data_IF_756240484675
#
_entry.id   IF_756240484675
#
_cell.length_a   1.000
_cell.length_b   1.000
_cell.length_c   1.000
_cell.angle_alpha   90.00
_cell.angle_beta   90.00
_cell.angle_gamma   90.00
#
_symmetry.space_group_name_H-M   'P 1'
#
loop_
_entity.id
_entity.type
_entity.pdbx_description
1 polymer ?
#
# COMPACT_ATOMS: atom_id res chain seq x y z
N UNK A 1 -24.81 -5.27 -3.02
CA UNK A 1 -23.87 -6.05 -3.84
C UNK A 1 -23.71 -7.27 -3.85
N UNK A 2 -24.40 -7.83 -4.00
CA UNK A 2 -25.08 -9.31 -4.24
C UNK A 2 -23.79 -10.29 -5.18
N UNK A 3 -24.58 -11.19 -4.18
CA UNK A 3 -23.98 -12.61 -5.11
C UNK A 3 -23.77 -13.07 -6.25
N UNK A 4 -23.18 -12.52 -6.90
CA UNK A 4 -22.47 -12.96 -7.93
C UNK A 4 -21.05 -13.81 -8.26
N UNK A 5 -20.90 -14.16 -7.35
CA UNK A 5 -19.41 -15.10 -6.89
C UNK A 5 -19.78 -16.63 -6.68
N UNK A 6 -21.04 -17.45 -7.27
CA UNK A 6 -21.24 -18.71 -7.10
C UNK A 6 -22.37 -19.17 -8.30
N UNK A 7 -22.20 -19.20 -9.48
CA UNK A 7 -22.83 -19.81 -10.63
C UNK A 7 -21.42 -19.88 -11.39
N UNK A 8 -21.95 -21.63 -11.53
CA UNK A 8 -20.86 -22.59 -12.07
C UNK A 8 -20.92 -22.04 -13.91
N UNK A 9 -20.40 -21.18 -13.90
CA UNK A 9 -19.66 -20.78 -15.62
C UNK A 9 -18.54 -20.20 -15.34
N UNK A 10 -17.35 -20.78 -15.97
CA UNK A 10 -16.18 -20.22 -16.08
C UNK A 10 -16.01 -18.95 -16.50
N UNK A 11 -16.09 -17.78 -15.55
CA UNK A 11 -15.81 -16.28 -16.11
C UNK A 11 -13.92 -16.34 -16.72
N UNK A 12 -13.95 -16.06 -17.67
CA UNK A 12 -13.25 -15.48 -18.30
C UNK A 12 -12.48 -14.25 -17.92
N UNK A 13 -11.76 -13.72 -17.48
CA UNK A 13 -11.20 -12.54 -17.42
C UNK A 13 -10.09 -12.04 -18.12
N UNK A 14 -10.52 -10.38 -18.97
CA UNK A 14 -9.19 -10.00 -19.73
C UNK A 14 -8.96 -9.62 -19.06
N UNK A 15 -7.39 -9.55 -18.38
CA UNK A 15 -6.87 -8.98 -17.75
C UNK A 15 -5.57 -7.79 -18.30
N UNK A 16 -5.72 -6.74 -18.34
CA UNK A 16 -4.73 -5.80 -18.38
C UNK A 16 -3.58 -5.46 -17.01
N UNK A 17 -2.34 -5.63 -17.22
CA UNK A 17 -1.49 -4.95 -15.90
C UNK A 17 0.01 -4.34 -16.47
N UNK A 18 -0.13 -3.36 -15.86
CA UNK A 18 0.85 -2.69 -16.20
C UNK A 18 2.46 -3.06 -15.20
N UNK A 19 3.44 -2.88 -15.97
CA UNK A 19 4.18 -3.65 -14.82
C UNK A 19 5.51 -2.22 -14.65
N UNK A 20 5.94 -2.63 -12.88
CA UNK A 20 6.73 -1.49 -12.67
C UNK A 20 7.83 -1.84 -11.83
N UNK A 21 8.95 -2.41 -13.12
CA UNK A 21 9.82 -3.14 -12.34
C UNK A 21 10.80 -2.71 -11.29
N UNK A 22 10.91 -1.24 -11.87
CA UNK A 22 11.38 -0.01 -10.92
C UNK A 22 13.18 -0.86 -10.97
N UNK A 23 13.90 -0.48 -9.60
CA UNK A 23 15.48 -0.65 -9.41
C UNK A 23 15.84 -1.62 -8.64
N UNK A 24 16.76 -2.01 -8.27
CA UNK A 24 18.13 -2.72 -7.96
C UNK A 24 16.98 -4.43 -7.98
N UNK A 25 16.50 -4.82 -7.22
CA UNK A 25 16.60 -6.45 -7.54
C UNK A 25 14.87 -6.27 -8.44
N UNK A 26 14.45 -4.99 -8.79
CA UNK A 26 12.89 -4.80 -8.60
C UNK A 26 12.88 -5.85 -10.15
N UNK A 27 13.62 -5.14 -11.28
CA UNK A 27 13.59 -6.81 -12.28
C UNK A 27 13.37 -8.32 -12.20
N UNK A 28 14.48 -8.51 -11.63
CA UNK A 28 14.40 -10.12 -11.21
C UNK A 28 12.81 -10.38 -10.32
N UNK A 29 12.32 -9.52 -9.54
CA UNK A 29 11.51 -10.16 -9.07
C UNK A 29 10.32 -9.72 -9.25
N UNK A 30 10.00 -8.74 -10.31
CA UNK A 30 8.64 -8.93 -11.61
C UNK A 30 8.82 -9.58 -12.12
N UNK A 31 9.50 -10.51 -13.13
CA UNK A 31 9.79 -10.95 -14.23
C UNK A 31 9.00 -12.58 -12.98
N UNK A 32 9.38 -13.02 -11.89
CA UNK A 32 9.13 -14.35 -11.49
C UNK A 32 7.56 -13.77 -11.06
N UNK A 33 7.46 -12.69 -10.86
CA UNK A 33 5.95 -12.82 -10.54
C UNK A 33 4.80 -12.37 -11.77
N UNK A 34 5.62 -11.91 -13.05
CA UNK A 34 4.88 -12.60 -14.58
C UNK A 34 4.74 -13.82 -14.90
N UNK A 35 5.45 -14.13 -14.74
CA UNK A 35 5.90 -15.74 -14.94
C UNK A 35 4.34 -16.78 -13.77
N UNK A 36 4.34 -15.95 -12.77
CA UNK A 36 3.39 -17.13 -11.69
C UNK A 36 2.20 -16.37 -11.83
N UNK A 37 1.73 -14.99 -12.57
CA UNK A 37 0.63 -14.61 -13.02
C UNK A 37 0.06 -15.23 -14.14
N UNK A 38 0.96 -15.41 -15.51
CA UNK A 38 0.98 -16.32 -16.62
C UNK A 38 0.24 -17.84 -16.35
N UNK A 39 1.36 -18.19 -15.31
CA UNK A 39 0.94 -19.83 -15.21
C UNK A 39 -0.39 -19.87 -14.39
N UNK A 40 -1.13 -18.83 -13.57
CA UNK A 40 -2.52 -18.68 -12.95
C UNK A 40 -3.35 -18.78 -14.04
N UNK A 41 -3.21 -17.70 -14.89
CA UNK A 41 -4.17 -17.38 -15.91
C UNK A 41 -4.09 -18.10 -16.59
N UNK A 42 -3.65 -18.68 -17.34
CA UNK A 42 -3.35 -19.77 -18.34
C UNK A 42 -4.22 -21.23 -17.47
N UNK A 43 -4.03 -21.90 -16.12
CA UNK A 43 -4.30 -22.97 -15.46
C UNK A 43 -6.13 -22.37 -15.13
N UNK A 44 -6.46 -21.29 -15.04
CA UNK A 44 -8.05 -20.74 -15.04
C UNK A 44 -8.57 -20.46 -16.24
N UNK A 45 -7.75 -20.11 -17.36
CA UNK A 45 -8.48 -19.80 -18.70
C UNK A 45 -8.62 -18.45 -18.66
N UNK A 46 -7.92 -17.78 -17.97
CA UNK A 46 -7.96 -16.14 -18.08
C UNK A 46 -7.04 -15.93 -19.32
N UNK A 47 -6.83 -14.41 -19.64
CA UNK A 47 -6.11 -13.71 -20.61
C UNK A 47 -6.00 -12.49 -19.99
N UNK A 48 -4.15 -12.93 -19.91
CA UNK A 48 -3.62 -11.55 -19.21
C UNK A 48 -2.48 -10.71 -20.30
N UNK A 49 -2.52 -9.24 -20.30
CA UNK A 49 -1.42 -8.65 -21.06
C UNK A 49 -0.36 -8.11 -20.12
N UNK A 50 0.74 -7.89 -20.23
CA UNK A 50 1.66 -6.97 -19.15
C UNK A 50 2.08 -6.11 -20.33
N UNK A 51 2.27 -4.85 -19.92
CA UNK A 51 2.67 -3.77 -20.14
C UNK A 51 3.72 -2.99 -19.67
N UNK A 52 4.95 -3.37 -19.12
CA UNK A 52 6.28 -2.50 -18.85
C UNK A 52 5.83 -0.91 -18.50
N UNK A 53 6.49 -0.35 -17.90
CA UNK A 53 6.68 0.56 -17.99
C UNK A 53 7.66 1.51 -16.84
N UNK A 54 8.87 2.48 -16.75
CA UNK A 54 9.75 3.04 -16.51
C UNK A 54 8.91 3.62 -15.11
N UNK A 55 9.55 3.73 -13.78
CA UNK A 55 9.97 4.05 -12.45
C UNK A 55 11.03 3.69 -11.90
N UNK A 56 11.29 4.93 -10.97
CA UNK A 56 12.18 4.67 -9.61
C UNK A 56 13.56 5.81 -10.42
N UNK A 57 14.38 5.04 -9.91
CA UNK A 57 16.00 4.92 -10.97
C UNK A 57 15.88 5.29 -11.99
N UNK A 58 15.32 3.89 -12.89
CA UNK A 58 15.26 3.70 -13.82
C UNK A 58 14.65 4.57 -14.47
N UNK A 59 13.63 5.38 -14.50
CA UNK A 59 12.94 6.04 -15.30
C UNK A 59 13.52 7.86 -14.90
N UNK A 60 14.44 8.11 -13.89
CA UNK A 60 14.77 9.01 -13.42
C UNK A 60 16.23 9.28 -14.67
N UNK A 61 16.86 8.24 -14.49
CA UNK A 61 18.21 7.96 -15.69
C UNK A 61 17.94 7.83 -17.47
N UNK A 62 16.39 7.56 -17.55
CA UNK A 62 16.05 7.80 -18.85
C UNK A 62 15.46 9.19 -19.01
N UNK A 63 14.97 9.36 -18.36
CA UNK A 63 13.98 10.63 -18.54
C UNK A 63 14.17 11.92 -17.56
N UNK A 64 14.76 12.05 -16.46
CA UNK A 64 14.87 12.82 -15.09
C UNK A 64 13.46 12.68 -14.29
N UNK A 65 12.59 11.89 -14.73
CA UNK A 65 11.73 11.76 -13.62
C UNK A 65 10.82 10.41 -13.05
N UNK A 66 10.81 10.53 -11.93
CA UNK A 66 10.81 8.97 -11.46
C UNK A 66 9.40 8.77 -11.56
N UNK A 67 8.35 9.02 -12.19
CA UNK A 67 7.21 8.59 -12.53
C UNK A 67 6.61 9.68 -13.77
N UNK A 68 7.07 8.96 -14.91
CA UNK A 68 6.76 9.71 -16.26
C UNK A 68 5.24 9.90 -16.68
N UNK A 69 4.43 10.68 -16.67
CA UNK A 69 3.55 11.03 -17.85
C UNK A 69 2.71 9.82 -18.00
N UNK A 70 3.78 9.00 -18.82
CA UNK A 70 3.55 8.20 -20.24
C UNK A 70 3.10 6.48 -18.83
N UNK A 71 4.15 6.54 -17.94
CA UNK A 71 3.85 5.67 -17.26
C UNK A 71 2.48 5.69 -16.42
N UNK A 72 2.21 7.17 -15.76
CA UNK A 72 1.09 7.20 -15.25
C UNK A 72 -0.58 6.84 -16.29
N UNK A 73 -0.15 7.36 -17.71
CA UNK A 73 -1.05 6.90 -18.31
C UNK A 73 -1.48 5.25 -18.69
N UNK A 74 -0.36 4.46 -18.62
CA UNK A 74 -0.36 3.15 -18.64
C UNK A 74 -0.68 2.10 -17.86
N UNK A 75 -1.00 3.14 -15.97
CA UNK A 75 -0.86 2.66 -15.13
C UNK A 75 -2.28 3.05 -14.83
N UNK A 76 -3.28 3.95 -15.36
CA UNK A 76 -3.97 4.29 -15.07
C UNK A 76 -5.10 3.46 -16.19
N UNK A 77 -4.81 3.02 -17.55
CA UNK A 77 -5.47 2.16 -18.74
C UNK A 77 -5.05 0.43 -18.18
N UNK A 78 -4.65 0.01 -16.56
CA UNK A 78 -4.44 -0.87 -16.99
C UNK A 78 -5.52 -1.48 -15.50
N UNK A 79 -6.16 -2.74 -15.41
CA UNK A 79 -6.69 -3.25 -14.58
C UNK A 79 -6.02 -3.29 -12.84
N UNK A 80 -4.81 -3.52 -13.38
CA UNK A 80 -3.91 -3.78 -12.24
C UNK A 80 -2.15 -2.97 -12.11
N UNK A 81 -1.76 -2.83 -11.03
CA UNK A 81 -0.45 -1.95 -11.36
C UNK A 81 0.45 -3.15 -10.67
N UNK A 82 1.81 -4.20 -11.56
CA UNK A 82 2.69 -5.24 -10.65
C UNK A 82 3.66 -4.11 -9.90
N UNK A 83 3.93 -3.59 -9.26
CA UNK A 83 4.86 -3.00 -8.80
C UNK A 83 5.95 -3.35 -8.24
N UNK A 84 7.46 -3.74 -8.33
CA UNK A 84 8.33 -4.15 -7.44
C UNK A 84 9.21 -3.59 -6.22
N UNK A 85 9.95 -2.91 -6.89
CA UNK A 85 11.51 -2.12 -6.28
C UNK A 85 11.70 -0.97 -6.26
N UNK A 86 11.45 0.16 -5.73
CA UNK A 86 12.38 1.21 -6.01
C UNK A 86 13.59 2.01 -4.66
N UNK A 87 13.92 2.68 -5.20
CA UNK A 87 15.49 2.63 -4.40
C UNK A 87 16.80 2.57 -5.54
N UNK A 88 17.77 3.46 -5.76
CA UNK A 88 18.69 3.05 -5.57
C UNK A 88 20.20 3.85 -5.07
N UNK A 89 20.73 2.88 -4.17
CA UNK A 89 21.80 4.17 -3.41
C UNK A 89 22.94 5.30 -3.81
N UNK A 90 22.60 5.71 -5.04
CA UNK A 90 23.28 6.55 -5.98
C UNK A 90 22.50 7.89 -5.60
N UNK A 91 21.39 7.51 -5.48
CA UNK A 91 20.63 8.77 -4.97
C UNK A 91 20.64 9.17 -3.42
N UNK A 92 20.50 8.08 -2.67
CA UNK A 92 20.62 8.03 -1.21
C UNK A 92 21.55 8.92 -0.82
N UNK A 93 23.11 8.32 -1.30
CA UNK A 93 24.25 9.21 -1.02
C UNK A 93 24.51 10.50 -1.68
N UNK A 94 23.75 11.27 -2.56
CA UNK A 94 24.18 12.16 -3.23
C UNK A 94 23.48 13.53 -2.57
N UNK A 95 24.24 14.50 -2.34
CA UNK A 95 23.63 16.15 -1.34
C UNK A 95 22.61 16.83 -2.90
N UNK A 96 23.19 16.28 -4.05
CA UNK A 96 23.23 17.11 -4.79
C UNK A 96 21.92 16.51 -5.43
N UNK A 97 21.53 15.39 -5.32
CA UNK A 97 20.16 14.96 -5.80
C UNK A 97 18.36 15.56 -5.49
N UNK A 98 18.19 16.55 -6.62
CA UNK A 98 17.11 17.13 -6.75
C UNK A 98 16.06 16.74 -6.83
N UNK A 99 15.77 15.07 -7.08
CA UNK A 99 15.36 13.74 -7.70
C UNK A 99 15.03 13.03 -6.83
N UNK A 100 14.36 12.35 -6.20
CA UNK A 100 14.67 10.98 -5.45
C UNK A 100 13.90 9.82 -6.22
N UNK A 101 14.45 8.33 -6.05
CA UNK A 101 12.98 7.54 -7.15
C UNK A 101 11.91 7.46 -6.21
N UNK A 102 11.81 7.70 -4.64
CA UNK A 102 10.61 7.09 -3.51
C UNK A 102 9.58 8.52 -4.02
N UNK A 103 10.19 9.64 -4.85
CA UNK A 103 9.32 10.70 -5.42
C UNK A 103 8.07 9.62 -6.06
N UNK A 104 8.71 8.83 -6.96
CA UNK A 104 8.32 8.46 -8.17
C UNK A 104 6.64 7.37 -7.16
N UNK A 105 7.23 7.17 -6.25
CA UNK A 105 6.32 6.67 -5.87
C UNK A 105 5.23 6.96 -5.03
N UNK A 106 5.70 8.10 -4.51
CA UNK A 106 4.54 8.98 -3.51
C UNK A 106 3.88 9.58 -4.41
N UNK A 107 4.40 10.31 -5.68
CA UNK A 107 3.45 10.68 -7.13
C UNK A 107 2.32 9.47 -7.46
N UNK A 108 3.11 8.36 -7.61
CA UNK A 108 2.12 7.41 -8.06
C UNK A 108 0.90 7.23 -7.23
N UNK A 109 1.04 6.85 -5.93
CA UNK A 109 0.20 7.12 -5.07
C UNK A 109 -0.79 8.01 -5.31
N UNK A 110 -0.29 9.48 -5.40
CA UNK A 110 -1.16 10.69 -5.17
C UNK A 110 -2.09 10.09 -6.62
N UNK A 111 -1.23 10.70 -8.05
CA UNK A 111 -1.74 10.05 -9.40
C UNK A 111 -2.93 9.13 -9.26
N UNK A 112 -2.86 8.18 -8.38
CA UNK A 112 -3.94 7.21 -9.24
C UNK A 112 -4.96 6.65 -7.24
N UNK A 113 -4.78 7.65 -6.71
CA UNK A 113 -5.63 7.27 -6.02
C UNK A 113 -5.50 6.14 -5.28
N UNK A 114 -4.34 5.93 -4.76
CA UNK A 114 -4.02 4.62 -3.70
C UNK A 114 -3.66 4.88 -2.31
N UNK A 115 -5.00 5.16 -1.46
CA UNK A 115 -4.44 5.61 -0.25
C UNK A 115 -4.89 4.25 0.94
N UNK A 116 -5.17 3.29 0.44
CA UNK A 116 -5.11 2.13 1.55
C UNK A 116 -3.96 1.16 1.07
N UNK A 117 -3.15 0.71 1.90
CA UNK A 117 -2.27 -0.20 1.90
C UNK A 117 -2.71 -1.62 2.79
N UNK A 118 -2.87 -1.91 2.32
CA UNK A 118 -3.63 -3.37 2.86
C UNK A 118 -2.08 -4.83 3.39
N UNK A 119 -2.03 -4.89 4.79
CA UNK A 119 -0.90 -5.56 4.56
C UNK A 119 -1.20 -6.70 5.59
N UNK A 120 -1.44 -8.01 5.02
CA UNK A 120 -1.66 -8.89 5.95
C UNK A 120 -0.16 -9.47 6.56
N UNK A 121 -0.58 -10.03 7.93
CA UNK A 121 0.37 -10.56 8.90
C UNK A 121 -0.11 -11.68 9.34
N UNK A 122 0.85 -12.53 9.29
CA UNK A 122 0.54 -14.11 9.67
C UNK A 122 2.04 -14.97 9.52
N UNK A 123 1.81 -15.49 10.62
CA UNK A 123 2.93 -16.45 11.35
C UNK A 123 2.91 -18.00 10.40
N UNK A 124 3.96 -18.22 9.77
CA UNK A 124 3.96 -20.08 9.58
C UNK A 124 4.50 -20.55 10.25
N UNK A 125 3.87 -21.44 10.87
CA UNK A 125 4.74 -22.99 11.82
C UNK A 125 6.33 -23.03 11.72
N UNK A 126 6.16 -23.24 10.35
CA UNK A 126 7.73 -23.63 9.64
C UNK A 126 8.79 -22.42 9.74
N UNK A 127 8.24 -21.25 9.67
CA UNK A 127 9.28 -19.88 10.48
C UNK A 127 8.98 -19.15 11.80
N UNK A 128 8.55 -20.27 12.69
CA UNK A 128 8.73 -19.36 13.32
C UNK A 128 10.01 -19.31 14.84
N UNK A 129 10.72 -20.23 14.37
CA UNK A 129 12.32 -19.90 14.93
C UNK A 129 12.80 -19.27 14.27
N UNK A 130 12.50 -18.25 13.67
CA UNK A 130 13.32 -17.47 12.83
C UNK A 130 12.69 -16.21 13.29
N UNK A 131 12.18 -15.78 14.20
CA UNK A 131 11.44 -14.44 14.80
C UNK A 131 12.62 -14.58 16.00
N UNK A 132 13.09 -13.04 15.81
CA UNK A 132 13.48 -12.60 17.14
C UNK A 132 12.37 -12.73 18.55
N UNK A 133 11.21 -12.72 18.51
CA UNK A 133 10.30 -12.98 19.31
C UNK A 133 10.16 -14.29 19.65
N UNK A 134 9.87 -14.51 21.02
CA UNK A 134 9.79 -15.75 21.92
C UNK A 134 8.41 -16.67 20.33
N UNK A 135 8.48 -17.48 21.01
CA UNK A 135 7.56 -18.59 19.93
C UNK A 135 6.02 -18.03 20.60
N UNK A 136 5.57 -18.70 21.80
CA UNK A 136 4.27 -18.15 22.26
C UNK A 136 3.58 -16.74 21.86
N UNK A 137 4.53 -15.79 21.51
CA UNK A 137 3.95 -14.40 21.32
C UNK A 137 4.14 -14.92 19.72
N UNK A 138 4.33 -15.35 18.75
CA UNK A 138 4.31 -15.19 17.41
C UNK A 138 3.35 -15.82 16.59
N UNK A 139 3.33 -17.70 17.16
CA UNK A 139 2.60 -18.80 17.27
C UNK A 139 1.20 -18.24 17.09
N UNK A 140 0.99 -18.71 15.68
CA UNK A 140 -0.78 -18.21 15.47
C UNK A 140 -1.37 -16.43 15.19
N UNK A 141 0.11 -16.17 14.94
CA UNK A 141 -0.55 -14.44 14.71
C UNK A 141 -1.13 -14.31 13.39
N UNK A 142 -2.59 -13.99 13.45
CA UNK A 142 -3.06 -13.89 12.00
C UNK A 142 -3.66 -12.10 12.16
N UNK A 143 -3.41 -10.94 11.56
CA UNK A 143 -3.82 -9.56 11.40
C UNK A 143 -3.59 -9.02 10.08
N UNK A 144 -4.47 -7.87 9.68
CA UNK A 144 -4.14 -7.00 8.68
C UNK A 144 -3.98 -6.11 9.29
N UNK A 145 -2.46 -5.37 8.97
CA UNK A 145 -2.22 -4.07 9.02
C UNK A 145 -2.85 -2.60 7.71
N UNK A 146 -4.25 -2.58 8.25
CA UNK A 146 -4.72 -1.54 7.01
C UNK A 146 -4.42 0.25 7.69
N UNK A 147 -3.21 0.88 6.78
CA UNK A 147 -2.62 2.17 6.41
C UNK A 147 -3.27 3.09 5.46
N UNK A 148 -3.42 4.14 5.66
CA UNK A 148 -3.43 5.43 5.01
C UNK A 148 -2.66 5.76 4.35
N UNK A 149 -2.39 6.22 3.19
CA UNK A 149 -1.30 6.34 2.30
C UNK A 149 -0.99 7.48 2.14
N UNK A 150 -1.85 8.47 1.77
CA UNK A 150 -2.30 9.90 0.78
C UNK A 150 -2.62 10.89 1.67
N UNK A 151 -2.42 10.87 2.98
CA UNK A 151 -2.17 11.58 4.06
C UNK A 151 -1.34 11.75 4.98
N UNK A 152 -1.31 12.49 5.92
CA UNK A 152 -0.25 12.31 7.21
C UNK A 152 1.29 12.87 6.69
N UNK A 153 2.23 12.54 7.22
CA UNK A 153 3.61 13.29 7.36
C UNK A 153 4.10 13.08 6.05
N UNK A 154 3.55 12.15 4.97
CA UNK A 154 4.17 12.13 3.69
C UNK A 154 3.88 13.24 2.71
N UNK A 155 2.78 14.05 3.01
CA UNK A 155 2.00 15.24 1.84
C UNK A 155 1.67 16.03 2.84
N UNK A 156 2.03 16.00 4.16
CA UNK A 156 2.42 17.39 4.65
C UNK A 156 2.64 18.79 3.98
N UNK A 157 2.82 19.77 4.86
CA UNK A 157 3.79 21.16 4.25
C UNK A 157 5.38 20.03 5.17
N UNK A 158 5.97 20.77 4.48
CA UNK A 158 7.67 20.39 4.98
C UNK A 158 8.48 21.30 5.06
N UNK A 159 9.24 21.22 5.32
CA UNK A 159 10.60 22.16 5.28
C UNK A 159 11.88 21.39 5.55
N UNK A 160 12.80 21.78 4.77
CA UNK A 160 14.51 21.25 5.03
C UNK A 160 15.20 22.24 5.05
N UNK A 161 16.27 21.83 6.08
CA UNK A 161 17.19 23.01 6.45
C UNK A 161 18.29 22.75 7.54
N UNK A 162 19.42 22.95 7.23
CA UNK A 162 20.37 23.00 8.40
C UNK A 162 19.82 23.79 9.79
N UNK A 163 19.25 24.32 10.48
CA UNK A 163 19.05 24.89 11.40
C UNK A 163 17.92 23.98 11.92
N UNK A 164 16.93 23.83 11.29
CA UNK A 164 15.02 23.41 11.36
C UNK A 164 14.81 22.73 10.15
N UNK A 165 13.96 21.77 10.60
CA UNK A 165 13.36 21.20 9.84
C UNK A 165 12.29 20.50 10.42
N UNK A 166 11.01 20.03 9.54
CA UNK A 166 9.67 19.53 9.78
C UNK A 166 8.86 19.06 8.92
N UNK A 167 8.10 17.87 9.22
CA UNK A 167 7.14 17.37 8.59
C UNK A 167 5.40 17.73 8.94
N UNK A 168 4.78 18.12 8.67
CA UNK A 168 3.26 18.17 8.99
C UNK A 168 2.37 16.73 9.02
N UNK A 169 2.87 16.31 10.47
CA UNK A 169 1.26 14.86 9.89
C UNK A 169 -0.35 15.53 10.51
N UNK A 170 -0.74 15.78 9.31
CA UNK A 170 -2.36 16.32 8.84
C UNK A 170 -2.74 15.08 8.56
N UNK A 171 -3.83 15.18 8.49
CA UNK A 171 -5.44 14.58 8.12
C UNK A 171 -6.30 15.26 8.02
N UNK A 172 -7.17 15.32 7.09
CA UNK A 172 -8.83 15.40 6.86
C UNK A 172 -9.65 14.28 7.56
N UNK A 173 -11.02 14.54 7.88
CA UNK A 173 -12.15 14.01 8.07
C UNK A 173 -12.21 12.80 6.65
N UNK A 174 -12.63 13.27 5.56
CA UNK A 174 -12.60 12.31 4.63
C UNK A 174 -11.62 11.12 4.46
N UNK A 175 -10.32 11.77 4.66
CA UNK A 175 -9.46 10.51 4.49
C UNK A 175 -8.95 9.57 5.52
N UNK A 176 -9.25 10.18 6.75
CA UNK A 176 -9.89 9.38 8.26
C UNK A 176 -11.21 8.10 7.60
N UNK A 177 -12.09 8.69 7.23
CA UNK A 177 -13.39 7.99 7.13
C UNK A 177 -13.29 7.23 5.75
N UNK A 178 -12.66 7.29 4.91
CA UNK A 178 -12.47 6.53 3.45
C UNK A 178 -11.31 4.90 4.20
N UNK A 179 -10.90 5.48 5.04
CA UNK A 179 -9.57 4.38 5.14
C UNK A 179 -10.29 3.45 6.71
N UNK A 180 -11.37 3.92 7.27
CA UNK A 180 -11.42 3.63 8.03
C UNK A 180 -13.32 2.40 7.67
N UNK A 181 -13.34 2.72 6.25
CA UNK A 181 -14.40 1.97 6.08
C UNK A 181 -13.66 0.83 5.39
N UNK A 182 -12.99 1.01 4.65
CA UNK A 182 -11.75 -0.37 4.14
C UNK A 182 -11.34 -1.33 5.39
N UNK A 183 -11.12 -0.77 6.39
CA UNK A 183 -10.66 -1.20 7.91
C UNK A 183 -12.16 -2.22 8.71
N UNK A 184 -13.31 -1.50 8.61
CA UNK A 184 -14.13 -2.16 9.17
C UNK A 184 -15.17 -3.33 8.41
N UNK A 185 -14.87 -2.69 6.81
CA UNK A 185 -15.28 -4.06 5.62
C UNK A 185 -13.94 -4.99 6.03
N UNK A 186 -12.87 -5.38 6.06
CA UNK A 186 -12.28 -6.16 6.54
C UNK A 186 -12.14 -7.13 7.92
N UNK A 187 -12.12 -6.19 9.06
CA UNK A 187 -13.32 -7.09 10.15
C UNK A 187 -13.73 -7.68 10.13
N UNK A 188 -15.31 -7.32 9.64
CA UNK A 188 -16.19 -8.12 9.32
C UNK A 188 -16.29 -8.86 8.32
N UNK A 189 -15.67 -9.17 7.28
CA UNK A 189 -15.23 -10.57 6.86
C UNK A 189 -13.94 -11.83 7.58
N UNK A 190 -13.32 -11.01 8.66
CA UNK A 190 -12.57 -11.83 9.47
C UNK A 190 -12.95 -11.97 11.17
N UNK A 191 -12.43 -11.43 12.06
CA UNK A 191 -12.97 -11.81 13.64
C UNK A 191 -14.23 -11.06 14.08
N UNK A 192 -14.34 -10.20 13.63
CA UNK A 192 -15.04 -8.15 13.58
C UNK A 192 -14.37 -7.93 14.84
N UNK A 193 -13.22 -7.26 14.69
CA UNK A 193 -11.99 -6.65 15.69
C UNK A 193 -11.20 -5.79 14.63
N UNK A 194 -11.33 -4.88 15.21
CA UNK A 194 -10.77 -3.90 14.98
C UNK A 194 -10.08 -2.51 15.73
N UNK A 195 -8.98 -2.51 15.99
CA UNK A 195 -8.01 -1.94 16.64
C UNK A 195 -7.10 -0.76 15.68
N UNK A 196 -7.82 -0.07 16.58
CA UNK A 196 -7.56 1.73 16.15
C UNK A 196 -5.84 2.31 16.92
N UNK A 197 -4.81 2.07 16.69
CA UNK A 197 -3.82 2.47 16.86
C UNK A 197 -3.32 4.36 17.01
N UNK A 198 -3.24 5.03 17.85
CA UNK A 198 -3.05 6.45 18.09
C UNK A 198 -2.49 7.08 19.38
N UNK A 199 -2.61 8.19 19.41
CA UNK A 199 -1.67 9.19 20.19
C UNK A 199 -2.74 9.76 20.72
N UNK A 200 -3.99 10.04 21.40
CA UNK A 200 -5.14 10.77 21.26
C UNK A 200 -4.85 11.82 22.34
N UNK A 201 -4.09 11.18 23.44
CA UNK A 201 -3.44 12.09 24.74
C UNK A 201 -3.03 13.19 24.39
N UNK A 202 -2.33 13.44 23.01
CA UNK A 202 -0.84 14.36 22.82
C UNK A 202 -1.07 15.21 21.32
N UNK A 203 -1.50 14.07 20.37
CA UNK A 203 -2.19 14.80 19.19
C UNK A 203 -2.82 14.65 18.63
N UNK A 204 -3.32 16.22 17.94
CA UNK A 204 -5.00 16.36 17.42
C UNK A 204 -5.26 15.25 16.52
N UNK A 205 -4.25 15.52 15.76
CA UNK A 205 -4.92 14.37 14.42
C UNK A 205 -4.93 12.81 14.90
N UNK A 206 -4.42 12.21 15.94
CA UNK A 206 -4.72 11.29 16.95
C UNK A 206 -6.66 11.50 17.73
N UNK A 207 -6.56 12.48 17.84
CA UNK A 207 -8.13 12.52 18.67
C UNK A 207 -9.08 12.86 17.31
N UNK A 208 -8.57 13.12 16.04
CA UNK A 208 -9.71 13.36 15.40
C UNK A 208 -9.60 12.00 14.54
N UNK A 209 -8.76 10.56 14.46
CA UNK A 209 -9.00 9.73 14.01
C UNK A 209 -9.59 8.31 15.15
N UNK A 210 -9.32 8.80 16.35
CA UNK A 210 -10.33 8.37 17.07
C UNK A 210 -11.99 8.48 17.68
N UNK A 211 -12.35 10.20 17.10
CA UNK A 211 -13.45 10.33 17.46
C UNK A 211 -14.19 9.70 16.14
N UNK A 212 -13.77 10.11 14.62
CA UNK A 212 -14.33 9.37 13.63
C UNK A 212 -14.44 7.77 13.52
N UNK A 213 -13.41 6.92 14.20
CA UNK A 213 -13.68 5.55 14.54
C UNK A 213 -14.82 5.18 15.50
N UNK A 214 -14.90 6.46 16.50
CA UNK A 214 -15.67 5.94 17.43
C UNK A 214 -17.61 6.37 16.79
N UNK A 215 -17.54 7.20 15.89
CA UNK A 215 -19.01 7.56 15.30
C UNK A 215 -19.17 6.40 14.10
N UNK A 216 -18.25 5.84 13.82
CA UNK A 216 -18.14 4.37 12.59
C UNK A 216 -18.41 3.63 13.04
N UNK A 217 -18.03 3.03 14.59
CA UNK A 217 -18.11 1.63 15.35
C UNK A 217 -19.46 0.97 15.37
N UNK A 218 -20.48 1.92 15.96
CA UNK A 218 -22.00 1.61 15.96
C UNK A 218 -22.32 1.10 14.53
N UNK A 219 -22.24 1.65 13.54
CA UNK A 219 -22.86 1.34 12.34
C UNK A 219 -22.06 0.28 11.66
N UNK A 220 -21.04 -0.08 12.04
CA UNK A 220 -20.36 -1.08 11.26
C UNK A 220 -20.34 -2.71 12.18
N UNK A 221 -20.90 -2.78 13.13
CA UNK A 221 -21.20 -3.96 14.24
C UNK A 221 -20.06 -4.90 14.44
N UNK A 222 -19.28 -4.16 14.78
CA UNK A 222 -17.56 -4.33 15.21
C UNK A 222 -17.43 -3.77 16.11
N UNK A 223 -16.36 -4.65 16.98
CA UNK A 223 -15.68 -4.40 18.45
C UNK A 223 -14.64 -3.17 18.34
N UNK A 224 -14.74 -2.23 18.28
CA UNK A 224 -13.62 -1.15 18.15
C UNK A 224 -12.95 -1.39 19.88
N UNK A 225 -11.46 -1.17 19.58
CA UNK A 225 -10.21 -1.02 20.60
C UNK A 225 -9.41 0.43 20.16
N UNK A 226 -9.52 1.64 20.97
CA UNK A 226 -8.31 1.83 20.70
C UNK A 226 -7.30 1.76 21.63
N UNK A 227 -6.30 1.91 21.08
CA UNK A 227 -4.83 1.13 21.88
C UNK A 227 -3.57 2.55 21.45
N UNK A 228 -3.14 3.32 22.77
CA UNK A 228 -2.67 4.02 23.02
C UNK A 228 -1.20 3.75 22.76
N UNK A 229 0.01 4.09 22.22
CA UNK A 229 1.03 3.89 22.23
C UNK A 229 1.95 5.25 22.73
#
# INVERSE_FOLDING_TARGET
>A
MSDRFFQKGKIIMKLHIAVLAGDGIGPEISKVGVDVMEAVCRKFNHEVTFTPALCGAAAIDAVGDPFPEETFEICRQADAVLFSAVGDPKYDNNPAAKVRPEQGLLAMRKKLGLFANIRPVQTFDCLVHKSPLKEELVRGADFVCIRELTGGMYFGAKKEGDDEAFDTCAYTRPEVERILKVAFEYAMRRRRHLTVVDKANVLASSRLWRKVAQEMAPVSYTHLRAHET
#
